data_IF_285524807194
#
_entry.id   IF_285524807194
#
_cell.length_a   1.000
_cell.length_b   1.000
_cell.length_c   1.000
_cell.angle_alpha   90.00
_cell.angle_beta   90.00
_cell.angle_gamma   90.00
#
_symmetry.space_group_name_H-M   'P 1'
#
loop_
_entity.id
_entity.type
_entity.pdbx_description
1 polymer ?
#
# COMPACT_ATOMS: atom_id res chain seq x y z
N UNK A 1 -2.74 32.56 13.24
CA UNK A 1 -3.64 33.68 12.69
C UNK A 1 -4.49 33.03 11.79
N UNK A 2 -3.54 32.49 10.60
CA UNK A 2 -4.55 31.50 9.62
C UNK A 2 -5.47 30.11 10.15
N UNK A 3 -4.89 29.23 10.71
CA UNK A 3 -5.13 28.32 11.31
C UNK A 3 -6.31 28.17 12.15
N UNK A 4 -6.40 29.04 13.19
CA UNK A 4 -7.42 29.65 14.02
C UNK A 4 -8.74 29.64 13.30
N UNK A 5 -8.69 31.18 12.44
CA UNK A 5 -9.81 31.15 11.35
C UNK A 5 -10.38 30.12 11.51
N UNK A 6 -9.49 29.13 10.02
CA UNK A 6 -9.86 28.06 9.27
C UNK A 6 -10.74 26.93 10.27
N UNK A 7 -10.04 27.03 11.68
CA UNK A 7 -11.14 26.27 12.76
C UNK A 7 -12.17 27.17 13.02
N UNK A 8 -12.08 28.31 13.32
CA UNK A 8 -13.56 29.11 13.32
C UNK A 8 -14.69 28.82 12.30
N UNK A 9 -14.03 28.93 10.96
CA UNK A 9 -15.02 28.94 10.09
C UNK A 9 -15.58 27.00 10.19
N UNK A 10 -14.61 26.39 10.28
CA UNK A 10 -15.28 25.05 10.44
C UNK A 10 -16.28 24.83 11.72
N UNK A 11 -15.88 25.39 12.15
CA UNK A 11 -16.70 25.63 13.79
C UNK A 11 -18.34 25.97 13.39
N UNK A 12 -18.26 26.90 12.64
CA UNK A 12 -20.01 26.89 12.04
C UNK A 12 -20.56 26.42 11.24
N UNK A 13 -19.75 25.44 10.81
CA UNK A 13 -20.70 24.71 9.24
C UNK A 13 -21.49 23.63 10.74
N UNK A 14 -22.77 23.45 9.97
CA UNK A 14 -23.56 22.40 10.82
C UNK A 14 -23.43 20.96 10.75
N UNK A 15 -23.88 20.47 12.00
CA UNK A 15 -23.19 19.05 12.49
C UNK A 15 -21.99 18.97 13.10
N UNK A 16 -21.02 20.11 13.10
CA UNK A 16 -19.87 20.13 14.12
C UNK A 16 -19.78 21.05 15.13
N UNK A 17 -19.64 19.87 16.12
CA UNK A 17 -19.74 20.06 17.91
C UNK A 17 -18.46 21.20 18.30
N UNK A 18 -17.53 20.83 17.72
CA UNK A 18 -16.19 21.67 17.88
C UNK A 18 -15.56 21.68 16.75
N UNK A 19 -14.10 22.73 16.86
CA UNK A 19 -12.92 22.77 15.89
C UNK A 19 -11.97 23.47 16.53
N UNK A 20 -10.59 23.13 16.50
CA UNK A 20 -9.72 24.29 16.98
C UNK A 20 -8.84 23.44 16.14
N UNK A 21 -7.61 24.50 16.36
CA UNK A 21 -6.43 24.55 15.38
C UNK A 21 -5.02 24.17 16.07
N UNK A 22 -4.46 23.59 16.01
CA UNK A 22 -2.91 23.14 16.91
C UNK A 22 -1.69 23.75 15.83
N UNK A 23 -0.44 24.31 16.27
CA UNK A 23 0.37 24.81 15.07
C UNK A 23 1.51 23.85 15.70
N UNK A 24 2.56 22.87 15.37
CA UNK A 24 3.34 21.84 15.77
C UNK A 24 4.68 22.77 15.01
N UNK A 25 5.83 22.50 15.67
CA UNK A 25 7.05 22.56 14.92
C UNK A 25 7.21 22.34 13.25
N UNK A 26 7.95 23.10 12.98
CA UNK A 26 8.21 23.17 11.51
C UNK A 26 7.08 23.64 10.52
N UNK A 27 6.24 24.52 10.83
CA UNK A 27 5.33 25.23 9.98
C UNK A 27 3.78 23.88 9.62
N UNK A 28 3.74 23.30 10.69
CA UNK A 28 2.71 21.94 10.77
C UNK A 28 2.03 22.62 11.42
N UNK A 29 0.39 22.15 10.73
CA UNK A 29 -0.60 22.65 11.34
C UNK A 29 -1.66 21.98 10.94
N UNK A 30 -2.34 21.27 12.07
CA UNK A 30 -3.26 20.36 12.42
C UNK A 30 -4.99 20.88 13.08
N UNK A 31 -5.94 20.81 12.08
CA UNK A 31 -7.51 21.37 12.63
C UNK A 31 -7.77 20.21 12.94
N UNK A 32 -7.88 20.45 14.02
CA UNK A 32 -9.05 19.45 14.59
C UNK A 32 -10.36 19.17 14.60
N UNK A 33 -11.50 18.53 13.85
CA UNK A 33 -13.06 18.57 13.93
C UNK A 33 -13.54 17.48 14.98
N UNK A 34 -14.78 17.82 15.65
CA UNK A 34 -15.44 16.84 15.98
C UNK A 34 -16.76 16.97 15.96
N UNK A 35 -17.10 16.28 15.09
CA UNK A 35 -18.62 15.99 14.85
C UNK A 35 -19.87 16.13 16.05
N UNK A 36 -21.00 16.19 15.79
CA UNK A 36 -22.22 15.72 16.68
C UNK A 36 -22.68 14.20 16.42
N UNK A 37 -22.81 13.26 17.55
CA UNK A 37 -23.32 11.73 17.22
C UNK A 37 -24.03 11.38 16.41
N UNK A 38 -25.50 12.67 16.19
CA UNK A 38 -26.26 12.70 14.89
C UNK A 38 -25.57 13.22 13.70
N UNK A 39 -23.93 13.95 13.66
CA UNK A 39 -23.73 14.13 12.62
C UNK A 39 -23.25 13.55 11.61
N UNK A 40 -23.87 13.37 10.28
CA UNK A 40 -23.28 12.46 9.20
C UNK A 40 -22.13 13.20 8.72
N UNK A 41 -21.39 11.87 8.37
CA UNK A 41 -20.25 12.07 7.73
C UNK A 41 -20.01 13.34 6.36
N UNK A 42 -20.79 13.51 6.12
CA UNK A 42 -20.88 15.05 5.50
C UNK A 42 -20.41 16.04 5.62
N UNK A 43 -20.52 16.04 7.45
CA UNK A 43 -20.40 17.39 8.05
C UNK A 43 -18.55 17.35 7.74
N UNK A 44 -18.00 16.06 8.05
CA UNK A 44 -16.54 15.94 7.89
C UNK A 44 -16.06 16.28 6.48
N UNK A 45 -16.98 16.19 5.08
CA UNK A 45 -16.40 16.71 3.88
C UNK A 45 -16.53 18.36 3.82
N UNK A 46 -17.78 19.14 4.84
CA UNK A 46 -17.87 20.21 4.43
C UNK A 46 -16.85 21.22 5.32
N UNK A 47 -16.28 20.47 6.23
CA UNK A 47 -14.95 20.82 7.08
C UNK A 47 -13.14 20.77 5.85
N UNK A 48 -13.78 19.45 5.79
CA UNK A 48 -12.18 19.27 4.44
C UNK A 48 -12.19 19.93 3.65
N UNK A 49 -13.36 20.69 2.37
CA UNK A 49 -13.46 21.62 1.89
C UNK A 49 -13.05 22.57 2.02
N UNK A 50 -13.90 23.11 3.45
CA UNK A 50 -13.33 24.61 3.93
C UNK A 50 -11.75 24.74 4.50
N UNK A 51 -11.61 23.54 4.41
CA UNK A 51 -9.77 23.83 5.21
C UNK A 51 -9.14 23.56 3.70
N UNK A 52 -9.74 22.82 2.84
CA UNK A 52 -8.90 23.07 1.32
C UNK A 52 -9.07 24.21 0.87
N UNK A 53 -10.60 25.01 0.77
CA UNK A 53 -10.28 26.17 0.21
C UNK A 53 -9.06 27.36 1.05
N UNK A 54 -8.70 27.35 2.31
CA UNK A 54 -8.25 28.15 2.96
C UNK A 54 -6.59 28.30 2.44
N UNK A 55 -6.23 29.52 2.53
CA UNK A 55 -4.97 29.99 2.79
C UNK A 55 -4.10 30.17 3.66
N UNK A 56 -3.06 28.80 4.18
CA UNK A 56 -2.54 28.89 5.21
C UNK A 56 -1.16 29.07 4.44
N UNK A 57 -0.38 30.43 4.64
CA UNK A 57 0.28 30.78 3.99
C UNK A 57 1.65 30.01 5.23
N UNK A 58 3.27 29.71 4.80
CA UNK A 58 3.92 28.82 5.38
C UNK A 58 3.47 27.55 6.72
N UNK A 59 2.52 27.31 6.04
CA UNK A 59 2.13 25.70 6.69
C UNK A 59 3.17 25.21 5.46
N UNK A 60 3.79 23.80 5.98
CA UNK A 60 4.59 23.26 5.71
C UNK A 60 3.77 21.92 5.34
N UNK A 61 2.92 21.90 6.19
CA UNK A 61 2.32 20.31 6.72
C UNK A 61 0.96 20.58 7.08
N UNK A 62 -0.63 20.41 6.62
CA UNK A 62 -1.47 20.68 6.73
C UNK A 62 -2.63 19.03 7.31
N UNK A 63 -2.88 19.01 8.12
CA UNK A 63 -3.40 17.67 8.64
C UNK A 63 -4.66 18.21 8.87
N UNK A 64 -6.10 17.41 9.09
CA UNK A 64 -7.40 17.59 9.03
C UNK A 64 -7.09 15.91 10.16
N UNK A 65 -7.57 16.09 11.42
CA UNK A 65 -8.46 15.27 12.12
C UNK A 65 -9.81 15.31 12.19
N UNK A 66 -10.54 14.48 12.15
CA UNK A 66 -11.84 14.68 12.76
C UNK A 66 -12.36 13.08 13.49
N UNK A 67 -13.02 13.17 14.48
CA UNK A 67 -13.37 12.77 15.36
C UNK A 67 -15.14 12.60 15.12
N UNK A 68 -15.75 11.67 15.23
CA UNK A 68 -16.98 11.02 14.75
C UNK A 68 -17.70 10.23 15.96
N UNK A 69 -18.30 10.70 17.17
CA UNK A 69 -18.47 10.13 18.53
C UNK A 69 -19.37 8.91 17.87
N UNK A 70 -19.30 7.95 18.84
CA UNK A 70 -20.54 6.62 18.57
C UNK A 70 -22.20 7.24 18.78
N UNK A 71 -22.63 5.89 18.25
CA UNK A 71 -24.39 6.47 17.86
C UNK A 71 -24.94 4.91 17.90
N UNK A 72 -26.00 4.91 17.88
CA UNK A 72 -26.96 3.68 18.40
C UNK A 72 -26.48 2.38 17.24
N UNK A 73 -25.57 1.17 17.22
CA UNK A 73 -25.49 0.75 16.22
C UNK A 73 -23.95 1.20 15.26
N UNK A 74 -23.66 2.11 15.94
CA UNK A 74 -22.12 2.64 15.35
C UNK A 74 -21.05 2.74 16.25
N UNK A 75 -19.79 2.62 15.66
CA UNK A 75 -18.70 2.60 15.98
C UNK A 75 -18.20 4.15 15.90
N UNK A 76 -17.79 4.94 16.86
CA UNK A 76 -16.58 6.04 16.94
C UNK A 76 -15.50 5.60 15.68
N UNK A 77 -15.59 7.06 15.08
CA UNK A 77 -14.46 7.42 13.91
C UNK A 77 -13.29 8.33 14.52
N UNK A 78 -12.22 7.67 13.91
CA UNK A 78 -10.76 8.92 14.05
C UNK A 78 -10.49 8.98 12.55
N UNK A 79 -10.24 10.49 11.83
CA UNK A 79 -9.87 10.29 10.34
C UNK A 79 -8.26 11.26 10.91
N UNK A 80 -7.39 10.99 10.62
CA UNK A 80 -6.53 11.92 10.42
C UNK A 80 -5.56 11.78 9.28
N UNK A 81 -6.02 12.65 8.54
CA UNK A 81 -5.29 13.40 6.81
C UNK A 81 -4.28 14.12 6.15
N UNK A 82 -3.41 13.59 5.86
CA UNK A 82 -2.47 15.27 5.67
C UNK A 82 -2.51 16.14 3.98
N UNK A 83 -3.22 16.97 3.91
CA UNK A 83 -3.65 17.70 2.90
C UNK A 83 -3.04 17.39 1.70
N UNK A 84 -1.46 17.52 1.97
CA UNK A 84 -0.64 17.05 0.70
C UNK A 84 0.37 15.82 0.53
N UNK A 85 -0.63 14.64 0.76
CA UNK A 85 -0.59 13.09 0.67
C UNK A 85 -0.24 12.64 -0.84
N UNK A 86 0.15 13.07 -1.73
CA UNK A 86 -0.30 12.66 -3.36
C UNK A 86 -0.57 10.94 -3.24
N UNK A 87 -0.06 9.92 -2.34
CA UNK A 87 0.07 8.77 -2.33
C UNK A 87 -1.06 8.45 -1.29
N UNK A 88 -1.89 8.99 -0.67
CA UNK A 88 -2.67 8.55 0.47
C UNK A 88 -4.52 8.56 -0.07
N UNK A 89 -5.09 8.02 0.68
CA UNK A 89 -6.37 8.04 0.01
C UNK A 89 -7.04 9.26 0.09
N UNK A 90 -7.62 9.31 -0.80
CA UNK A 90 -8.87 11.07 -0.99
C UNK A 90 -9.40 10.99 0.18
N UNK A 91 -9.89 12.01 0.88
CA UNK A 91 -10.62 12.77 1.94
C UNK A 91 -12.36 11.88 1.69
N UNK A 92 -13.16 11.92 0.53
CA UNK A 92 -14.04 11.30 0.42
C UNK A 92 -14.05 9.87 0.61
N UNK A 93 -13.09 9.61 -0.34
CA UNK A 93 -12.60 7.74 -0.29
C UNK A 93 -12.44 7.37 1.17
N UNK A 94 -11.81 8.03 2.01
CA UNK A 94 -11.93 7.78 3.76
C UNK A 94 -13.28 7.74 3.98
N UNK A 95 -13.95 8.77 3.94
CA UNK A 95 -15.37 8.59 4.64
C UNK A 95 -16.01 7.81 4.14
N UNK A 96 -16.42 7.54 3.28
CA UNK A 96 -17.07 6.25 2.49
C UNK A 96 -16.63 4.71 3.19
N UNK A 97 -15.14 4.81 3.39
CA UNK A 97 -14.46 3.61 3.73
C UNK A 97 -15.21 3.74 5.77
N UNK A 98 -14.77 4.66 6.04
CA UNK A 98 -15.28 4.84 7.75
C UNK A 98 -16.20 4.77 7.95
N UNK A 99 -17.72 5.02 6.77
CA UNK A 99 -18.93 4.77 7.32
C UNK A 99 -19.23 3.46 6.63
N UNK A 100 -18.81 2.82 6.18
CA UNK A 100 -18.75 1.10 5.69
C UNK A 100 -18.11 1.15 7.03
N UNK A 101 -16.95 0.72 7.47
CA UNK A 101 -16.28 0.02 8.65
C UNK A 101 -16.84 0.33 9.89
N UNK A 102 -17.58 1.44 10.40
CA UNK A 102 -18.05 1.88 11.63
C UNK A 102 -19.39 1.17 11.57
N UNK A 103 -20.22 0.58 10.68
CA UNK A 103 -21.03 -0.45 10.97
C UNK A 103 -21.39 -1.62 10.62
N UNK A 104 -19.98 -2.31 11.37
CA UNK A 104 -19.51 -3.29 10.98
C UNK A 104 -19.85 -4.24 12.51
N UNK A 105 -20.70 -4.73 12.77
CA UNK A 105 -21.18 -4.95 14.08
C UNK A 105 -20.48 -5.69 15.46
N UNK A 106 -19.40 -5.91 15.57
CA UNK A 106 -17.98 -6.32 16.64
C UNK A 106 -16.96 -4.84 16.22
N UNK A 107 -16.91 -4.13 15.62
CA UNK A 107 -16.32 -2.65 15.66
C UNK A 107 -16.40 -2.33 17.15
N UNK A 108 -15.45 -1.53 17.59
CA UNK A 108 -15.24 -0.83 18.81
C UNK A 108 -14.91 0.87 18.11
N UNK A 109 -14.15 1.18 17.27
CA UNK A 109 -13.47 1.98 16.64
C UNK A 109 -12.85 2.11 15.38
N UNK A 110 -12.98 3.26 14.64
CA UNK A 110 -12.48 2.87 13.16
C UNK A 110 -11.34 4.00 12.99
N UNK A 111 -10.32 3.77 12.52
CA UNK A 111 -9.31 4.64 12.88
C UNK A 111 -8.57 4.59 11.49
N UNK A 112 -8.32 5.90 10.74
CA UNK A 112 -8.44 6.30 9.37
C UNK A 112 -7.01 7.21 9.73
N UNK A 113 -5.96 6.80 9.01
CA UNK A 113 -4.97 7.70 8.55
C UNK A 113 -4.38 7.81 6.89
N UNK A 114 -3.44 8.94 7.10
CA UNK A 114 -3.03 8.75 5.17
C UNK A 114 -2.70 7.59 5.12
N UNK A 115 -2.22 6.90 5.70
CA UNK A 115 -1.76 5.05 5.43
C UNK A 115 -2.10 4.09 5.79
N UNK A 116 -3.38 4.44 6.74
CA UNK A 116 -3.68 3.33 6.82
C UNK A 116 -4.92 3.22 7.25
N UNK A 117 -5.83 1.94 7.40
CA UNK A 117 -6.85 1.92 8.04
C UNK A 117 -6.80 0.78 9.06
N UNK A 118 -7.55 1.45 10.55
CA UNK A 118 -7.37 0.32 11.45
C UNK A 118 -8.92 0.41 11.80
N UNK A 119 -9.48 -0.72 12.42
CA UNK A 119 -10.32 -1.53 12.69
C UNK A 119 -10.57 -2.01 14.32
N UNK A 120 -10.75 -0.86 15.60
CA UNK A 120 -10.42 -1.84 16.55
C UNK A 120 -11.69 -2.83 17.19
N UNK A 121 -11.14 -3.92 17.60
CA UNK A 121 -12.38 -4.21 18.19
C UNK A 121 -12.15 -4.30 19.80
N UNK A 122 -13.68 -4.40 20.48
CA UNK A 122 -13.43 -4.34 21.88
C UNK A 122 -13.60 -6.11 22.28
N UNK A 123 -13.87 -6.07 23.65
CA UNK A 123 -14.20 -7.01 24.50
C UNK A 123 -14.45 -8.25 24.13
N UNK A 124 -13.95 -9.45 24.20
CA UNK A 124 -13.99 -10.79 23.73
C UNK A 124 -15.54 -11.28 24.00
N UNK A 125 -16.63 -10.14 24.93
CA UNK A 125 -17.98 -10.77 24.85
C UNK A 125 -18.42 -10.23 24.27
N UNK A 126 -18.24 -9.52 23.03
CA UNK A 126 -18.98 -8.97 21.63
C UNK A 126 -18.07 -9.41 20.51
N UNK A 127 -17.15 -10.04 20.41
CA UNK A 127 -16.06 -10.27 19.23
C UNK A 127 -16.20 -12.26 19.50
N UNK A 128 -16.61 -12.71 20.26
CA UNK A 128 -16.72 -14.15 20.10
C UNK A 128 -15.63 -14.53 20.75
N UNK A 129 -15.54 -15.95 20.39
CA UNK A 129 -14.15 -16.97 21.40
C UNK A 129 -12.87 -16.83 19.94
N UNK A 130 -13.56 -16.28 18.76
CA UNK A 130 -12.76 -16.12 17.50
C UNK A 130 -12.64 -14.48 16.91
N UNK A 131 -12.38 -13.47 17.53
CA UNK A 131 -12.19 -11.93 17.54
C UNK A 131 -11.95 -13.01 15.92
N UNK A 132 -10.37 -12.12 15.87
CA UNK A 132 -9.58 -12.06 14.66
C UNK A 132 -10.45 -13.22 13.31
N UNK A 133 -11.33 -14.59 13.38
CA UNK A 133 -11.67 -14.98 12.18
C UNK A 133 -12.73 -13.92 11.95
N UNK A 134 -13.87 -13.64 12.97
CA UNK A 134 -14.97 -13.04 12.98
C UNK A 134 -14.81 -11.89 12.10
N UNK A 135 -13.78 -10.86 12.44
CA UNK A 135 -13.69 -9.62 11.92
C UNK A 135 -12.83 -9.97 10.21
N UNK A 136 -12.49 -10.94 10.27
CA UNK A 136 -12.03 -10.99 8.66
C UNK A 136 -12.95 -11.44 8.14
N UNK A 137 -13.46 -12.35 8.29
CA UNK A 137 -15.18 -12.42 7.36
C UNK A 137 -16.26 -11.35 7.52
N UNK A 138 -16.05 -10.61 8.36
CA UNK A 138 -16.58 -9.44 8.38
C UNK A 138 -16.35 -8.07 7.37
N UNK A 139 -14.84 -8.07 6.99
CA UNK A 139 -14.08 -7.07 6.51
C UNK A 139 -13.95 -7.89 4.59
N UNK A 140 -14.23 -9.39 4.77
CA UNK A 140 -13.95 -9.68 3.25
C UNK A 140 -15.14 -9.39 2.58
N UNK A 141 -16.22 -9.64 3.46
CA UNK A 141 -18.01 -9.04 2.80
C UNK A 141 -17.86 -7.82 2.41
N UNK A 142 -17.10 -6.79 2.42
CA UNK A 142 -17.21 -5.70 2.77
C UNK A 142 -16.38 -4.68 0.81
N UNK A 143 -17.58 -4.37 -0.06
CA UNK A 143 -17.37 -3.42 -0.78
C UNK A 143 -16.75 -2.38 -0.91
N UNK A 144 -16.08 -1.75 -1.38
CA UNK A 144 -15.59 -0.19 -1.21
C UNK A 144 -14.45 -0.29 -0.42
N UNK A 145 -14.01 -0.78 0.87
CA UNK A 145 -13.09 -0.60 1.84
C UNK A 145 -11.91 -0.98 1.07
N UNK A 146 -10.50 -0.16 1.31
CA UNK A 146 -9.74 -0.61 0.85
C UNK A 146 -8.97 -1.50 1.63
N UNK A 147 -8.00 -2.89 0.54
CA UNK A 147 -7.47 -3.86 0.97
C UNK A 147 -6.46 -2.86 1.62
N UNK A 148 -5.35 -3.53 2.40
CA UNK A 148 -5.81 -4.39 3.63
C UNK A 148 -6.10 -3.14 4.89
N UNK A 149 -7.02 -3.58 5.43
CA UNK A 149 -7.67 -3.38 6.83
C UNK A 149 -7.22 -3.82 7.49
N UNK A 150 -6.26 -3.05 8.82
CA UNK A 150 -5.41 -3.39 10.16
C UNK A 150 -6.72 -3.72 11.25
N UNK A 151 -6.53 -4.86 11.92
CA UNK A 151 -7.59 -5.27 12.71
C UNK A 151 -6.49 -5.42 14.21
N UNK A 152 -7.00 -4.30 15.02
CA UNK A 152 -6.55 -4.37 16.33
C UNK A 152 -7.83 -4.49 17.21
N UNK A 153 -6.60 -6.04 18.23
CA UNK A 153 -7.24 -6.11 19.31
C UNK A 153 -6.65 -6.16 20.94
N UNK A 154 -7.10 -5.57 21.34
CA UNK A 154 -6.55 -5.17 22.74
C UNK A 154 -7.31 -5.82 24.05
N UNK A 155 -7.02 -6.99 24.59
CA UNK A 155 -7.91 -7.62 25.61
C UNK A 155 -8.09 -6.61 27.10
N UNK A 156 -9.33 -7.12 27.38
CA UNK A 156 -9.51 -5.91 28.80
C UNK A 156 -8.26 -6.43 30.04
N UNK A 157 -7.81 -5.47 30.56
CA UNK A 157 -6.77 -6.11 31.57
C UNK A 157 -5.67 -6.27 30.94
N UNK A 158 -5.17 -6.55 29.78
CA UNK A 158 -3.71 -7.18 29.08
C UNK A 158 -3.08 -5.47 28.55
N UNK A 159 -1.40 -6.26 29.04
CA UNK A 159 -0.67 -5.45 28.15
C UNK A 159 -0.47 -6.17 26.90
N UNK A 160 -1.40 -6.82 26.61
CA UNK A 160 -0.80 -7.58 25.00
C UNK A 160 -1.67 -6.72 24.28
N UNK A 161 -0.72 -6.82 23.04
CA UNK A 161 -1.27 -6.03 21.86
C UNK A 161 -1.68 -7.20 20.43
N UNK A 162 -2.36 -6.45 19.79
CA UNK A 162 -2.63 -8.01 18.39
C UNK A 162 -2.94 -6.92 17.81
N UNK A 163 -2.28 -7.27 16.31
CA UNK A 163 -2.29 -6.42 15.05
C UNK A 163 -2.47 -7.21 13.56
N UNK A 164 -3.97 -7.21 13.15
CA UNK A 164 -3.59 -8.18 12.10
C UNK A 164 -4.35 -7.51 10.77
N UNK A 165 -2.91 -7.06 9.63
CA UNK A 165 -3.45 -6.71 8.57
C UNK A 165 -4.68 -8.27 7.78
N UNK A 166 -5.57 -7.64 7.62
CA UNK A 166 -6.47 -8.72 6.80
C UNK A 166 -6.85 -8.01 5.65
N UNK A 167 -6.33 -8.48 4.43
CA UNK A 167 -6.54 -8.17 3.26
C UNK A 167 -7.67 -8.94 2.39
N UNK A 168 -7.91 -9.14 1.15
CA UNK A 168 -9.35 -9.80 0.60
C UNK A 168 -8.37 -11.44 0.09
N UNK A 169 -7.40 -11.68 -0.11
CA UNK A 169 -6.70 -12.68 0.09
C UNK A 169 -5.46 -13.39 1.32
N UNK A 170 -6.22 -13.16 2.47
CA UNK A 170 -4.86 -13.11 3.67
C UNK A 170 -5.28 -12.61 5.02
N UNK A 171 -5.48 -12.77 6.28
CA UNK A 171 -4.45 -14.33 6.05
C UNK A 171 -5.80 -15.31 6.51
N UNK A 172 -4.66 -16.64 6.19
CA UNK A 172 -6.12 -17.42 5.80
C UNK A 172 -7.11 -17.97 6.97
N UNK A 173 -8.05 -18.45 6.95
CA UNK A 173 -9.03 -19.35 7.63
C UNK A 173 -8.59 -19.67 9.05
N UNK A 174 -7.51 -20.74 8.58
CA UNK A 174 -6.37 -21.65 9.48
C UNK A 174 -5.26 -20.78 10.08
N UNK A 175 -5.07 -19.60 9.40
CA UNK A 175 -3.65 -18.76 10.18
C UNK A 175 -4.57 -17.63 11.36
N UNK A 176 -6.23 -17.36 10.78
CA UNK A 176 -6.54 -16.73 11.77
C UNK A 176 -7.09 -17.01 12.73
N UNK A 177 -7.32 -18.76 12.54
CA UNK A 177 -7.81 -19.52 14.03
C UNK A 177 -6.87 -19.82 14.87
N UNK A 178 -5.47 -19.93 14.31
CA UNK A 178 -4.07 -20.21 15.08
C UNK A 178 -3.68 -18.91 15.47
N UNK A 179 -3.83 -17.35 15.39
CA UNK A 179 -4.20 -16.32 15.94
C UNK A 179 -4.78 -16.22 16.90
N UNK A 180 -6.19 -16.56 16.85
CA UNK A 180 -6.98 -16.29 18.03
C UNK A 180 -6.51 -17.19 19.31
N UNK A 181 -5.99 -18.69 18.55
CA UNK A 181 -5.58 -19.53 19.60
C UNK A 181 -4.45 -18.62 20.69
N UNK A 182 -3.59 -17.95 19.62
CA UNK A 182 -2.60 -17.47 20.40
C UNK A 182 -2.40 -16.23 21.20
N UNK A 183 -3.99 -15.59 20.67
CA UNK A 183 -4.29 -14.35 21.63
C UNK A 183 -4.69 -15.12 22.88
N UNK A 184 -5.28 -15.88 23.12
CA UNK A 184 -5.27 -16.49 24.43
C UNK A 184 -4.72 -17.00 25.46
N UNK A 185 -3.68 -17.27 24.68
CA UNK A 185 -2.28 -17.72 25.60
C UNK A 185 -1.19 -16.59 26.70
N UNK A 186 -1.37 -17.54 27.69
CA UNK A 186 -0.61 -16.34 28.72
C UNK A 186 1.49 -15.98 28.35
N UNK A 187 1.65 -16.86 27.98
CA UNK A 187 2.53 -16.43 27.47
C UNK A 187 3.35 -15.55 26.12
N UNK A 188 2.29 -15.34 25.37
CA UNK A 188 2.18 -14.35 24.37
C UNK A 188 1.57 -12.88 24.84
N UNK A 189 3.05 -12.22 24.44
CA UNK A 189 2.54 -10.63 24.78
C UNK A 189 2.36 -10.04 23.29
N UNK A 190 2.50 -9.87 22.91
CA UNK A 190 2.25 -9.17 21.17
C UNK A 190 1.96 -10.00 20.00
N UNK A 191 1.31 -10.08 19.25
CA UNK A 191 1.29 -10.63 17.86
C UNK A 191 1.16 -9.37 16.69
N UNK A 192 2.03 -8.95 15.72
CA UNK A 192 1.61 -8.10 14.79
C UNK A 192 1.98 -9.19 13.08
N UNK A 193 1.09 -9.12 13.10
CA UNK A 193 0.96 -9.59 11.22
C UNK A 193 0.49 -8.46 10.40
N UNK A 194 1.65 -9.01 9.26
CA UNK A 194 2.08 -7.41 8.41
C UNK A 194 1.36 -8.34 7.18
N UNK A 195 0.42 -8.02 6.11
CA UNK A 195 0.28 -8.39 4.77
C UNK A 195 0.63 -7.20 3.93
N UNK A 196 2.45 -7.49 3.85
CA UNK A 196 3.52 -6.93 3.10
C UNK A 196 3.15 -6.87 1.59
N UNK A 197 2.50 -5.51 1.09
CA UNK A 197 2.21 -5.60 -0.56
C UNK A 197 3.97 -5.74 -1.29
N UNK A 198 3.61 -6.28 -2.32
CA UNK A 198 4.91 -6.11 -3.42
C UNK A 198 5.65 -7.80 -3.49
N UNK A 199 7.18 -7.11 -3.69
CA UNK A 199 8.28 -8.71 -3.37
C UNK A 199 7.99 -9.17 -2.24
N UNK A 200 7.78 -8.63 -1.32
CA UNK A 200 7.67 -9.58 -0.07
C UNK A 200 6.65 -10.33 0.31
N UNK A 201 7.35 -10.87 1.52
CA UNK A 201 6.71 -12.04 1.73
C UNK A 201 5.83 -11.44 2.86
N UNK A 202 4.05 -11.97 3.44
CA UNK A 202 3.56 -11.86 4.76
C UNK A 202 4.12 -11.91 5.94
N UNK A 203 4.25 -11.43 6.63
CA UNK A 203 5.10 -11.18 8.16
C UNK A 203 4.46 -11.44 9.26
N UNK A 204 4.66 -12.35 10.13
CA UNK A 204 3.70 -12.73 11.08
C UNK A 204 5.28 -12.87 12.70
N UNK A 205 5.06 -11.51 13.01
CA UNK A 205 5.80 -11.56 14.42
C UNK A 205 5.30 -11.58 15.59
N UNK A 206 5.36 -12.60 16.35
CA UNK A 206 4.53 -13.28 17.61
C UNK A 206 6.03 -12.89 19.30
N UNK A 207 5.96 -12.50 20.27
CA UNK A 207 6.38 -12.16 20.81
C UNK A 207 5.72 -13.18 22.12
N UNK A 208 6.75 -14.02 22.53
CA UNK A 208 6.09 -14.95 23.34
C UNK A 208 7.23 -15.44 24.32
N UNK A 209 7.26 -15.85 25.60
CA UNK A 209 7.79 -16.46 26.37
C UNK A 209 8.06 -18.06 26.21
N UNK A 210 7.41 -19.05 25.13
CA UNK A 210 7.98 -20.12 24.75
C UNK A 210 7.68 -19.83 23.14
N UNK A 211 8.60 -19.59 22.61
CA UNK A 211 8.71 -19.23 21.02
C UNK A 211 8.95 -20.80 20.12
N UNK A 212 8.95 -22.15 20.50
CA UNK A 212 9.05 -22.98 20.57
C UNK A 212 7.43 -23.73 20.16
N UNK A 213 6.80 -23.73 21.37
CA UNK A 213 5.49 -23.50 21.45
C UNK A 213 4.53 -23.22 20.27
N UNK A 214 4.96 -22.18 19.97
CA UNK A 214 4.45 -21.39 19.17
C UNK A 214 4.67 -21.41 17.75
N UNK A 215 6.24 -21.53 17.63
CA UNK A 215 6.20 -22.55 15.77
C UNK A 215 5.39 -23.63 15.69
N UNK A 216 5.54 -24.35 16.60
CA UNK A 216 5.13 -26.04 16.77
C UNK A 216 3.56 -25.64 15.96
N UNK A 217 3.30 -24.79 17.01
CA UNK A 217 1.70 -24.63 16.45
C UNK A 217 1.60 -23.79 14.65
N UNK A 218 2.21 -22.71 14.65
CA UNK A 218 2.64 -22.16 13.57
C UNK A 218 2.90 -22.87 12.32
N UNK A 219 4.00 -24.15 12.19
CA UNK A 219 4.24 -25.26 11.17
C UNK A 219 3.25 -25.91 10.63
N UNK A 220 1.95 -26.14 11.62
CA UNK A 220 0.89 -27.07 11.74
C UNK A 220 -0.13 -26.68 10.91
N UNK A 221 0.30 -24.96 10.71
CA UNK A 221 -1.30 -23.97 10.34
C UNK A 221 -1.31 -24.60 8.52
N UNK A 222 -2.09 -24.47 7.95
CA UNK A 222 -2.07 -24.28 6.49
C UNK A 222 -2.64 -22.91 6.16
N UNK A 223 -1.44 -22.63 5.23
CA UNK A 223 -1.46 -20.67 4.91
C UNK A 223 -1.30 -21.10 3.24
N UNK A 224 -1.09 -21.84 2.32
CA UNK A 224 -1.07 -22.09 1.27
C UNK A 224 -2.38 -21.34 0.13
N UNK A 225 -2.10 -20.54 -0.12
CA UNK A 225 -3.39 -19.66 -1.13
C UNK A 225 -2.44 -19.06 -2.13
N UNK A 226 -2.19 -19.68 -3.24
CA UNK A 226 -1.67 -19.38 -4.60
C UNK A 226 -2.33 -18.03 -5.06
N UNK A 227 -2.22 -16.98 -5.72
CA UNK A 227 -0.64 -16.63 -5.92
C UNK A 227 0.17 -15.79 -4.41
N UNK A 228 -1.18 -15.77 -3.56
CA UNK A 228 -0.37 -15.01 -2.03
C UNK A 228 1.02 -16.21 -2.01
N UNK A 229 2.09 -15.37 -1.28
CA UNK A 229 3.03 -15.83 -0.67
C UNK A 229 2.65 -16.65 0.81
N UNK A 230 3.12 -17.42 0.99
CA UNK A 230 2.76 -18.31 2.53
C UNK A 230 3.81 -17.48 3.28
N UNK A 231 3.07 -16.83 4.69
CA UNK A 231 3.28 -16.36 5.56
C UNK A 231 4.90 -16.74 6.48
N UNK A 232 5.64 -15.99 6.05
CA UNK A 232 6.82 -15.96 7.42
C UNK A 232 6.47 -16.02 8.11
N UNK A 233 7.20 -16.38 9.80
CA UNK A 233 7.12 -16.13 10.68
C UNK A 233 8.36 -15.99 11.40
N UNK A 234 8.68 -15.36 12.80
CA UNK A 234 9.60 -14.69 13.73
C UNK A 234 8.94 -14.94 14.90
N UNK A 235 9.10 -15.88 15.84
CA UNK A 235 9.00 -16.27 16.86
C UNK A 235 9.63 -15.98 18.11
N UNK A 236 10.17 -14.90 19.06
CA UNK A 236 10.74 -14.62 19.96
C UNK A 236 10.26 -13.89 21.07
N UNK A 237 11.02 -14.12 22.04
CA UNK A 237 11.06 -13.81 23.88
C UNK A 237 11.35 -12.14 23.66
N UNK A 238 11.06 -11.42 24.75
CA UNK A 238 11.28 -9.78 25.43
C UNK A 238 12.74 -9.74 25.54
N UNK A 239 13.21 -10.93 25.80
CA UNK A 239 14.79 -11.08 25.82
C UNK A 239 15.34 -10.72 24.75
N UNK A 240 16.99 -10.31 24.77
CA UNK A 240 17.56 -10.43 22.84
C UNK A 240 17.89 -12.07 22.82
N UNK A 241 17.57 -13.10 23.03
CA UNK A 241 17.43 -14.42 22.46
C UNK A 241 17.29 -14.26 21.08
N UNK A 242 17.85 -14.96 20.42
CA UNK A 242 18.02 -15.35 18.70
C UNK A 242 16.54 -15.95 18.42
N UNK A 243 15.99 -15.64 17.36
CA UNK A 243 14.32 -15.43 17.18
C UNK A 243 14.26 -17.13 16.24
N UNK A 244 13.23 -17.55 16.25
CA UNK A 244 12.76 -18.87 15.68
C UNK A 244 12.29 -18.57 14.37
N UNK A 245 12.43 -18.69 13.37
CA UNK A 245 12.40 -18.09 12.49
C UNK A 245 11.19 -19.62 11.77
N UNK A 246 10.90 -19.33 10.79
CA UNK A 246 10.53 -20.34 9.75
C UNK A 246 8.60 -19.67 8.71
N UNK A 247 7.99 -20.74 8.35
CA UNK A 247 7.21 -20.39 7.43
C UNK A 247 6.15 -21.18 7.97
N UNK A 248 4.83 -20.53 8.43
CA UNK A 248 3.04 -20.84 8.47
C UNK A 248 3.16 -22.08 7.87
N UNK A 249 3.03 -23.43 8.27
CA UNK A 249 2.89 -24.60 7.63
C UNK A 249 3.70 -25.37 6.97
N UNK A 250 4.74 -25.09 6.89
CA UNK A 250 5.77 -25.85 6.75
C UNK A 250 6.93 -26.04 8.13
N UNK A 251 7.74 -27.25 8.09
CA UNK A 251 8.69 -27.78 9.05
C UNK A 251 9.90 -26.89 9.12
N UNK A 252 10.08 -26.60 10.97
CA UNK A 252 11.14 -25.89 10.94
C UNK A 252 12.51 -25.92 10.69
N UNK A 253 13.01 -26.92 9.86
CA UNK A 253 14.39 -27.39 9.30
C UNK A 253 13.76 -27.50 7.85
N UNK A 254 12.86 -26.81 7.26
CA UNK A 254 12.32 -26.85 5.77
C UNK A 254 13.60 -25.35 4.99
N UNK A 255 14.03 -26.42 3.82
CA UNK A 255 14.21 -24.82 2.94
C UNK A 255 12.83 -23.51 3.18
N UNK A 256 13.89 -22.72 2.58
CA UNK A 256 12.88 -21.32 2.47
C UNK A 256 11.73 -21.67 1.11
N UNK A 257 10.38 -21.54 1.46
CA UNK A 257 9.90 -22.04 0.41
C UNK A 257 9.97 -20.82 -0.85
N UNK A 258 10.26 -21.67 -2.25
CA UNK A 258 10.34 -21.14 -3.36
C UNK A 258 9.75 -19.25 -3.41
N UNK A 259 9.99 -18.23 -3.63
CA UNK A 259 9.09 -17.61 -4.41
C UNK A 259 7.95 -17.88 -5.05
N UNK A 260 6.80 -17.07 -4.95
CA UNK A 260 5.53 -17.30 -5.99
C UNK A 260 6.44 -17.27 -7.39
N UNK A 261 6.97 -18.16 -7.85
CA UNK A 261 7.60 -17.78 -9.17
C UNK A 261 7.73 -19.27 -10.18
N UNK A 262 7.26 -20.11 -9.66
CA UNK A 262 7.47 -21.34 -10.50
C UNK A 262 6.33 -21.10 -12.21
N UNK A 263 5.46 -20.50 -12.39
CA UNK A 263 4.78 -19.76 -13.08
C UNK A 263 4.88 -18.80 -14.24
N UNK A 264 5.57 -18.01 -13.64
CA UNK A 264 5.90 -16.70 -14.48
C UNK A 264 7.40 -16.67 -15.29
N UNK A 265 8.04 -17.48 -14.70
CA UNK A 265 9.45 -17.95 -15.41
C UNK A 265 9.02 -18.01 -17.31
N UNK A 266 7.51 -18.85 -17.86
CA UNK A 266 7.36 -18.53 -19.43
C UNK A 266 6.88 -16.77 -19.83
N UNK A 267 6.35 -16.52 -19.05
CA UNK A 267 5.59 -15.24 -19.04
C UNK A 267 6.80 -14.60 -18.86
N UNK A 268 7.73 -14.17 -18.13
CA UNK A 268 8.58 -13.25 -18.21
C UNK A 268 9.68 -13.34 -19.88
N UNK A 269 9.91 -14.56 -19.98
CA UNK A 269 10.41 -14.98 -21.16
C UNK A 269 9.89 -14.65 -22.31
N UNK A 270 8.41 -14.48 -22.44
CA UNK A 270 7.78 -13.88 -23.49
C UNK A 270 7.64 -12.27 -23.49
N UNK A 271 7.68 -11.61 -22.02
CA UNK A 271 7.89 -10.45 -22.43
C UNK A 271 9.68 -9.83 -22.64
N UNK A 272 10.46 -10.15 -22.23
CA UNK A 272 11.73 -10.37 -22.44
C UNK A 272 11.99 -10.40 -24.42
N UNK A 273 11.21 -11.24 -25.01
CA UNK A 273 11.09 -11.26 -26.58
C UNK A 273 10.41 -10.56 -26.98
N UNK A 274 9.29 -9.75 -26.76
CA UNK A 274 8.45 -8.82 -26.87
C UNK A 274 9.15 -7.24 -26.66
N UNK A 275 9.74 -7.34 -25.60
CA UNK A 275 10.64 -5.94 -25.04
C UNK A 275 11.61 -5.60 -25.69
N UNK A 276 12.32 -6.66 -25.95
CA UNK A 276 13.57 -6.84 -27.22
C UNK A 276 13.35 -6.14 -28.19
N UNK A 277 12.17 -6.98 -28.99
CA UNK A 277 11.90 -6.77 -30.35
C UNK A 277 11.58 -5.34 -30.94
N UNK A 278 10.45 -5.04 -29.56
CA UNK A 278 9.97 -3.38 -29.74
C UNK A 278 11.32 -2.60 -29.83
N UNK A 279 12.10 -2.99 -28.60
CA UNK A 279 13.44 -1.96 -28.72
C UNK A 279 14.38 -1.78 -29.67
N UNK A 280 14.31 -2.40 -30.69
CA UNK A 280 15.66 -3.20 -31.44
C UNK A 280 14.73 -2.14 -32.56
N UNK A 281 13.52 -2.68 -32.79
CA UNK A 281 12.56 -2.09 -34.33
C UNK A 281 12.67 -0.11 -33.74
N UNK A 282 12.12 0.08 -32.92
CA UNK A 282 12.02 1.71 -32.04
C UNK A 282 13.57 2.12 -32.19
N UNK A 283 14.47 1.86 -32.17
CA UNK A 283 15.39 2.50 -31.42
C UNK A 283 16.47 2.06 -32.82
N UNK A 284 16.33 1.48 -33.63
CA UNK A 284 17.05 0.80 -34.35
C UNK A 284 18.64 0.17 -34.17
N UNK A 285 18.54 -0.27 -32.61
CA UNK A 285 19.89 -0.20 -32.04
C UNK A 285 20.48 -1.80 -32.65
N UNK A 286 21.78 -1.66 -32.70
CA UNK A 286 22.45 -3.16 -33.04
C UNK A 286 21.87 -4.26 -31.97
N UNK A 287 22.15 -3.73 -30.87
CA UNK A 287 22.01 -4.42 -29.59
C UNK A 287 21.04 -4.00 -28.31
N UNK A 288 20.34 -5.10 -27.68
CA UNK A 288 19.87 -4.78 -26.35
C UNK A 288 19.94 -5.57 -25.63
N UNK A 289 20.22 -5.17 -23.93
CA UNK A 289 20.54 -6.21 -22.75
C UNK A 289 18.60 -6.25 -21.94
N UNK A 290 18.79 -7.32 -21.39
CA UNK A 290 17.52 -7.29 -21.02
C UNK A 290 17.95 -8.13 -19.74
N UNK A 291 17.53 -7.59 -18.53
CA UNK A 291 17.27 -8.50 -17.26
C UNK A 291 16.18 -8.45 -16.79
N UNK A 292 15.75 -9.51 -15.57
CA UNK A 292 14.31 -9.65 -14.87
C UNK A 292 14.96 -9.07 -13.82
N UNK A 293 14.24 -8.17 -13.26
CA UNK A 293 14.03 -7.21 -12.18
C UNK A 293 13.16 -7.75 -11.25
N UNK A 294 13.62 -7.94 -10.24
CA UNK A 294 13.09 -8.77 -8.81
C UNK A 294 12.41 -10.25 -9.22
N UNK A 295 12.70 -10.83 -10.31
CA UNK A 295 12.16 -11.96 -11.06
C UNK A 295 10.22 -11.59 -11.26
N UNK A 296 9.78 -10.90 -11.56
CA UNK A 296 8.66 -9.94 -12.20
C UNK A 296 8.28 -9.16 -13.28
N UNK A 297 9.09 -8.50 -13.32
CA UNK A 297 9.49 -7.54 -14.53
C UNK A 297 9.97 -7.88 -15.40
N UNK A 298 10.14 -7.21 -16.69
CA UNK A 298 11.58 -7.51 -17.65
C UNK A 298 11.44 -5.91 -18.26
N UNK A 299 12.93 -5.57 -17.61
CA UNK A 299 13.61 -4.57 -18.10
C UNK A 299 14.34 -4.69 -19.40
N UNK A 300 14.58 -3.82 -20.71
CA UNK A 300 15.22 -4.03 -21.82
C UNK A 300 15.70 -2.62 -21.81
N UNK A 301 17.19 -2.86 -22.57
CA UNK A 301 18.29 -1.50 -22.48
C UNK A 301 18.62 -1.48 -23.45
N UNK A 302 18.51 0.03 -24.49
CA UNK A 302 19.17 -0.05 -26.05
C UNK A 302 20.56 1.17 -25.40
N UNK A 303 21.58 1.57 -25.88
CA UNK A 303 22.40 2.44 -25.70
C UNK A 303 22.50 2.60 -27.18
N UNK A 304 22.58 4.14 -28.07
CA UNK A 304 22.89 4.62 -28.93
C UNK A 304 24.27 5.72 -29.22
N UNK A 305 25.14 4.89 -29.08
CA UNK A 305 26.00 5.83 -28.94
C UNK A 305 26.68 6.88 -30.26
N UNK A 306 25.68 7.77 -30.27
CA UNK A 306 25.66 8.70 -31.57
C UNK A 306 26.63 9.30 -31.59
N UNK A 307 27.05 9.88 -30.84
CA UNK A 307 28.48 10.51 -30.43
C UNK A 307 30.20 9.82 -30.72
N UNK A 308 29.78 8.98 -30.80
CA UNK A 308 31.25 8.06 -30.99
C UNK A 308 31.26 8.16 -32.98
N UNK A 309 30.31 8.21 -33.79
CA UNK A 309 30.13 8.54 -35.35
C UNK A 309 31.15 9.80 -35.81
N UNK A 310 31.85 9.53 -36.55
CA UNK A 310 32.77 10.56 -37.23
C UNK A 310 31.52 11.91 -38.31
N UNK A 311 31.16 12.56 -37.66
CA UNK A 311 30.48 13.59 -38.01
C UNK A 311 29.04 13.84 -37.60
N UNK A 312 28.50 13.19 -36.62
CA UNK A 312 27.19 13.57 -35.77
C UNK A 312 27.08 14.60 -35.36
N UNK A 313 26.14 15.58 -35.62
CA UNK A 313 25.80 16.79 -34.79
C UNK A 313 24.40 16.73 -34.20
N UNK A 314 24.45 17.76 -33.33
CA UNK A 314 23.04 17.94 -32.26
C UNK A 314 21.75 17.52 -33.10
N UNK A 315 21.80 18.21 -34.61
CA UNK A 315 20.70 17.94 -35.21
C UNK A 315 20.47 16.69 -35.45
N UNK A 316 21.35 15.39 -35.69
CA UNK A 316 21.15 14.15 -35.97
C UNK A 316 20.51 13.78 -34.75
N UNK A 317 21.45 13.67 -33.26
CA UNK A 317 21.01 13.61 -32.24
C UNK A 317 19.43 13.81 -31.67
N UNK A 318 19.11 15.25 -32.47
CA UNK A 318 17.94 15.17 -32.05
C UNK A 318 16.66 14.35 -33.31
N UNK A 319 16.91 14.59 -34.23
CA UNK A 319 16.57 13.85 -35.22
C UNK A 319 16.10 12.15 -35.09
N UNK A 320 16.55 11.63 -34.10
CA UNK A 320 17.43 10.36 -33.55
C UNK A 320 16.16 9.68 -32.62
N UNK A 321 16.19 11.33 -31.77
CA UNK A 321 15.35 11.46 -30.73
C UNK A 321 13.71 11.58 -31.30
N UNK A 322 13.60 12.43 -32.10
CA UNK A 322 12.27 12.20 -33.00
C UNK A 322 11.96 11.28 -33.68
N UNK A 323 12.57 10.95 -34.13
CA UNK A 323 12.32 9.51 -34.44
C UNK A 323 11.53 8.43 -33.52
N UNK A 324 12.71 7.99 -32.53
CA UNK A 324 12.06 7.25 -31.72
C UNK A 324 11.00 7.52 -30.91
N UNK A 325 10.20 8.71 -30.50
CA UNK A 325 9.19 8.92 -30.30
C UNK A 325 8.40 9.19 -30.72
N UNK A 326 8.78 9.10 -32.23
CA UNK A 326 7.45 9.31 -33.46
C UNK A 326 7.27 7.57 -33.36
N UNK A 327 7.94 6.97 -33.61
CA UNK A 327 7.76 5.44 -33.59
C UNK A 327 6.83 4.62 -32.13
N UNK A 328 7.00 5.53 -31.08
CA UNK A 328 6.50 5.24 -30.00
C UNK A 328 4.90 5.55 -29.89
N UNK A 329 4.87 6.72 -30.47
CA UNK A 329 3.55 7.52 -30.48
C UNK A 329 2.87 6.57 -31.63
N UNK A 330 3.25 6.27 -32.65
CA UNK A 330 2.79 5.37 -33.58
C UNK A 330 2.47 3.80 -32.61
N UNK A 331 2.94 3.28 -32.16
CA UNK A 331 2.78 1.97 -31.01
C UNK A 331 1.39 1.86 -30.15
N UNK A 332 1.13 3.40 -29.75
CA UNK A 332 0.01 3.67 -29.10
C UNK A 332 0.72 3.96 -27.99
N UNK A 333 1.74 4.51 -27.31
CA UNK A 333 2.34 5.12 -26.16
C UNK A 333 2.07 6.60 -25.96
N UNK A 334 1.74 7.46 -25.03
CA UNK A 334 1.03 8.61 -24.49
C UNK A 334 2.41 9.01 -24.03
N UNK A 335 2.60 10.35 -24.58
CA UNK A 335 3.95 11.14 -23.19
C UNK A 335 3.61 11.71 -22.22
N UNK A 336 4.13 10.78 -21.00
CA UNK A 336 3.55 11.30 -19.56
C UNK A 336 4.55 12.39 -19.10
N UNK A 337 4.98 12.30 -17.84
CA UNK A 337 5.79 13.23 -17.46
C UNK A 337 7.26 13.15 -17.86
N UNK A 338 7.84 14.62 -17.75
CA UNK A 338 9.34 14.18 -18.20
C UNK A 338 10.09 14.64 -16.30
N UNK A 339 11.11 13.92 -16.33
CA UNK A 339 11.81 14.18 -14.97
C UNK A 339 13.21 13.92 -14.87
N UNK A 340 14.12 14.81 -15.09
CA UNK A 340 15.63 15.29 -15.13
C UNK A 340 16.05 14.65 -16.78
N UNK A 341 15.65 15.64 -17.60
CA UNK A 341 16.07 15.24 -19.22
C UNK A 341 15.55 13.62 -19.68
N UNK A 342 14.73 12.55 -18.83
CA UNK A 342 14.06 11.88 -19.29
C UNK A 342 12.49 11.72 -19.54
N UNK A 343 12.13 11.54 -20.99
CA UNK A 343 11.10 11.41 -20.95
C UNK A 343 10.24 9.85 -20.83
N UNK A 344 8.73 9.86 -20.18
CA UNK A 344 8.26 8.41 -20.21
C UNK A 344 7.53 8.65 -20.83
N UNK A 345 6.77 7.30 -21.06
CA UNK A 345 6.04 6.73 -22.19
C UNK A 345 5.27 5.81 -21.26
N UNK A 346 3.88 5.63 -21.56
CA UNK A 346 3.29 4.87 -20.72
C UNK A 346 1.85 3.88 -21.84
N UNK A 347 1.30 3.71 -21.82
CA UNK A 347 -0.25 3.15 -22.85
C UNK A 347 -0.98 4.02 -22.34
N UNK A 348 -1.63 4.49 -23.78
CA UNK A 348 -2.65 5.33 -23.64
C UNK A 348 -4.02 4.35 -23.12
N UNK A 349 -5.02 5.49 -22.86
CA UNK A 349 -6.59 4.42 -21.94
C UNK A 349 -7.27 4.10 -23.07
N UNK A 350 -7.10 4.55 -24.41
CA UNK A 350 -7.86 4.12 -25.43
C UNK A 350 -7.08 3.29 -27.05
N UNK A 351 -5.98 3.33 -26.91
CA UNK A 351 -5.47 2.28 -28.01
C UNK A 351 -4.63 1.16 -27.42
N UNK A 352 -4.53 -0.22 -27.82
CA UNK A 352 -3.76 -1.03 -27.20
C UNK A 352 -2.84 -1.01 -27.44
N UNK A 353 -1.44 -0.45 -26.75
CA UNK A 353 -0.34 0.02 -26.42
C UNK A 353 0.91 -1.53 -27.07
N UNK A 354 1.91 -1.71 -27.37
CA UNK A 354 3.03 -2.63 -27.74
C UNK A 354 2.98 -3.63 -27.01
N UNK A 355 2.65 -4.85 -27.25
CA UNK A 355 3.18 -6.36 -26.47
C UNK A 355 4.23 -6.12 -25.08
N UNK A 356 3.74 -6.57 -24.27
CA UNK A 356 4.82 -6.72 -23.52
C UNK A 356 5.20 -4.98 -22.54
N UNK A 357 5.01 -4.22 -23.17
CA UNK A 357 5.37 -2.84 -23.03
C UNK A 357 4.70 -2.24 -22.13
N UNK A 358 4.92 -1.93 -20.65
CA UNK A 358 3.99 -0.71 -19.75
C UNK A 358 4.67 0.44 -19.67
N UNK A 359 5.75 0.49 -19.80
CA UNK A 359 6.68 1.70 -19.64
C UNK A 359 7.92 1.66 -20.43
N UNK A 360 7.90 3.14 -21.36
CA UNK A 360 9.21 3.47 -22.17
C UNK A 360 9.74 4.54 -21.81
N UNK A 361 11.18 4.29 -21.41
CA UNK A 361 11.73 5.90 -21.26
C UNK A 361 12.99 6.10 -22.31
N UNK A 362 13.13 7.42 -22.25
CA UNK A 362 13.90 7.84 -23.28
C UNK A 362 14.92 9.19 -22.49
N UNK A 363 16.09 9.22 -22.65
CA UNK A 363 16.99 9.91 -21.71
C UNK A 363 18.59 10.78 -23.32
N UNK A 364 18.87 11.41 -23.31
CA UNK A 364 19.91 12.08 -23.23
C UNK A 364 21.02 11.70 -22.45
N UNK A 365 22.23 11.35 -23.55
CA UNK A 365 23.20 10.65 -22.60
C UNK A 365 24.75 11.10 -22.81
N UNK A 366 25.92 11.85 -22.08
CA UNK A 366 26.81 12.11 -22.86
C UNK A 366 27.62 11.40 -24.07
N UNK A 367 26.82 9.88 -24.25
CA UNK A 367 27.75 9.32 -25.16
C UNK A 367 26.41 9.22 -26.64
N UNK A 368 25.39 9.58 -26.09
CA UNK A 368 24.23 9.89 -27.42
C UNK A 368 22.96 9.56 -26.70
N UNK A 369 22.10 8.40 -26.92
CA UNK A 369 20.63 7.99 -26.27
C UNK A 369 20.66 7.04 -25.64
N UNK A 370 20.19 7.00 -24.53
CA UNK A 370 19.67 5.69 -23.42
C UNK A 370 17.94 5.34 -23.88
N UNK A 371 17.81 4.50 -24.06
CA UNK A 371 16.20 4.16 -24.10
C UNK A 371 16.11 2.94 -23.56
N UNK A 372 15.15 2.59 -22.71
CA UNK A 372 14.69 1.30 -21.73
C UNK A 372 13.60 1.26 -21.94
N UNK A 373 12.62 0.20 -21.95
CA UNK A 373 10.99 -0.50 -21.75
C UNK A 373 10.86 -1.50 -20.52
N UNK A 374 9.87 -0.98 -20.55
CA UNK A 374 9.96 -2.67 -19.19
C UNK A 374 8.43 -2.81 -19.56
N UNK A 375 8.27 -4.07 -18.46
CA UNK A 375 7.26 -5.03 -18.56
C UNK A 375 6.21 -4.70 -17.56
N UNK A 376 4.50 -4.95 -17.89
CA UNK A 376 4.08 -5.23 -16.54
C UNK A 376 4.56 -6.09 -15.68
N UNK A 377 4.13 -6.12 -14.12
CA UNK A 377 4.58 -6.89 -12.79
C UNK A 377 3.83 -8.05 -13.55
N UNK A 378 4.23 -9.48 -13.73
CA UNK A 378 4.01 -10.54 -13.56
C UNK A 378 3.35 -10.46 -12.03
N UNK A 379 2.04 -10.96 -11.91
CA UNK A 379 1.43 -11.01 -10.29
C UNK A 379 1.84 -12.21 -9.99
#
# INVERSE_FOLDING_TARGET
MAAAKVAFDVRTQPGVAAAWSEVGDAGRVTVHVRLQPEGELRAAATAAAALDAAPLPGAEEVTLAVAVPAAPGLAPVEISQARAHQDGMPFPAALEAADTLRRVAIAAEVGITSSALSLRLDDHTTAGPSPLTTAAAALRGVAGVPSPVTVEYRPRDSSRSVSVEVADDGPSAELLAALDELTVRPDVSRIVHHEQRGQDRPLLDVQTDDPEAVARLLTTVADDHPPRPRTAFSAHTATNAPPLNGYVGLPLAGADPPPPAAEAAPILASYEADLRAFLLRTAEAGTATCSVTDGRSVQCLAELPLWHEAGTTTEDVEACFAAITAAWRHAGLTSGERALGTEIWSRGPHVPGPAGVDVARIRGTTDGIRVSVESPTVR
#
